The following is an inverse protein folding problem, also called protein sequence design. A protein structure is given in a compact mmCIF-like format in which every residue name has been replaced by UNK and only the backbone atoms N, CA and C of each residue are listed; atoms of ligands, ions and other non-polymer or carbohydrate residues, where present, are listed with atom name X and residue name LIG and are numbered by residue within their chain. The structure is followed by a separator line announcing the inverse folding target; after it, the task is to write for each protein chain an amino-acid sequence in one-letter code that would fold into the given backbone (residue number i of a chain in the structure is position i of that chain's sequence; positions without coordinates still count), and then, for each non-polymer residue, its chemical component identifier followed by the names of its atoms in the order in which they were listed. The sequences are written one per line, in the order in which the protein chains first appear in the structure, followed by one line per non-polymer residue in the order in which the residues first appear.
data_IF_245440861311
#
_entry.id   IF_245440861311
#
_cell.length_a   1.000
_cell.length_b   1.000
_cell.length_c   1.000
_cell.angle_alpha   90.00
_cell.angle_beta   90.00
_cell.angle_gamma   90.00
#
_symmetry.space_group_name_H-M   'P 1'
#
loop_
_entity.id
_entity.type
_entity.pdbx_description
1 polymer ?
#
# COMPACT_ATOMS: atom_id res chain seq x y z
N UNK A 1 40.03 -16.89 33.45
CA UNK A 1 39.84 -16.31 32.09
C UNK A 1 40.09 -17.37 31.37
N UNK A 2 38.87 -18.62 31.45
CA UNK A 2 38.72 -19.03 30.48
C UNK A 2 37.50 -19.71 29.55
N UNK A 3 36.22 -18.80 30.14
CA UNK A 3 35.04 -18.39 28.55
C UNK A 3 35.55 -17.83 27.72
N UNK A 4 35.50 -16.74 27.59
CA UNK A 4 36.11 -15.97 26.01
C UNK A 4 37.14 -16.54 25.17
N UNK A 5 37.64 -17.47 25.43
CA UNK A 5 38.98 -18.41 24.80
C UNK A 5 37.77 -19.38 24.35
N UNK A 6 36.83 -19.92 24.55
CA UNK A 6 36.17 -20.87 23.90
C UNK A 6 35.20 -20.36 22.96
N UNK A 7 34.56 -19.06 23.49
CA UNK A 7 33.48 -18.50 22.45
C UNK A 7 33.90 -17.93 21.31
N UNK A 8 35.72 -17.68 21.32
CA UNK A 8 35.85 -16.76 20.03
C UNK A 8 36.50 -18.30 19.31
N UNK A 9 36.97 -19.34 19.64
CA UNK A 9 37.27 -20.75 18.99
C UNK A 9 35.77 -20.95 18.03
N UNK A 10 34.81 -21.06 18.90
CA UNK A 10 33.64 -21.36 18.16
C UNK A 10 32.79 -20.11 17.29
N UNK A 11 33.13 -18.95 17.52
CA UNK A 11 33.18 -18.14 16.23
C UNK A 11 34.10 -18.24 14.70
N UNK A 12 35.68 -18.60 15.28
CA UNK A 12 36.31 -18.88 14.09
C UNK A 12 35.95 -20.26 13.43
N UNK A 13 35.48 -21.39 14.05
CA UNK A 13 35.15 -22.07 13.47
C UNK A 13 34.38 -22.29 12.57
N UNK A 14 33.00 -20.99 13.03
CA UNK A 14 31.56 -20.72 12.23
C UNK A 14 32.47 -20.11 10.70
N UNK A 15 32.95 -19.19 11.08
CA UNK A 15 33.76 -18.31 9.67
C UNK A 15 34.03 -19.12 8.56
N UNK A 16 35.11 -20.04 8.90
CA UNK A 16 36.18 -21.14 8.18
C UNK A 16 34.74 -21.70 7.83
N UNK A 17 33.42 -22.08 8.01
CA UNK A 17 32.37 -23.41 7.66
C UNK A 17 31.38 -22.00 6.45
N UNK A 18 31.69 -20.94 6.83
CA UNK A 18 31.20 -20.12 6.08
C UNK A 18 31.72 -19.77 4.73
N UNK A 19 32.95 -19.70 4.92
CA UNK A 19 33.98 -19.57 3.68
C UNK A 19 34.68 -20.86 3.19
N UNK A 20 34.45 -22.12 3.16
CA UNK A 20 34.12 -23.47 2.59
C UNK A 20 32.93 -23.10 1.73
N UNK A 21 31.46 -22.97 2.72
CA UNK A 21 30.32 -22.87 1.97
C UNK A 21 30.46 -21.66 0.61
N UNK A 22 30.88 -20.37 0.43
CA UNK A 22 30.91 -19.47 0.19
C UNK A 22 31.91 -19.62 -1.20
N UNK A 23 32.87 -20.61 -1.15
CA UNK A 23 33.67 -20.97 -2.02
C UNK A 23 33.13 -22.17 -3.12
N UNK A 24 32.17 -22.71 -2.74
CA UNK A 24 31.51 -24.00 -2.73
C UNK A 24 30.22 -23.22 -4.06
N UNK A 25 29.81 -22.19 -3.26
CA UNK A 25 28.40 -21.27 -4.14
C UNK A 25 29.29 -20.87 -5.53
N UNK A 26 30.88 -20.00 -4.98
CA UNK A 26 31.21 -19.26 -6.02
C UNK A 26 31.70 -20.18 -7.02
N UNK A 27 32.18 -21.56 -6.58
CA UNK A 27 32.57 -22.45 -7.79
C UNK A 27 30.98 -22.88 -8.63
N UNK A 28 30.16 -22.90 -8.05
CA UNK A 28 29.14 -23.49 -8.86
C UNK A 28 28.38 -22.58 -9.46
N UNK A 29 28.71 -22.32 -10.85
CA UNK A 29 27.61 -21.71 -11.87
C UNK A 29 27.68 -20.24 -11.50
N UNK A 30 28.23 -19.45 -12.43
CA UNK A 30 27.29 -17.86 -13.01
C UNK A 30 26.65 -18.41 -13.57
N UNK A 31 25.21 -18.18 -13.36
CA UNK A 31 23.90 -18.01 -14.19
C UNK A 31 23.08 -16.55 -13.81
N UNK A 32 22.93 -15.81 -14.33
CA UNK A 32 22.32 -14.77 -14.29
C UNK A 32 20.69 -15.46 -13.84
N UNK A 33 20.28 -14.25 -12.83
CA UNK A 33 18.15 -14.91 -12.76
C UNK A 33 18.04 -13.68 -11.59
N UNK A 34 17.25 -12.91 -12.40
CA UNK A 34 16.29 -11.87 -11.60
C UNK A 34 16.11 -12.87 -10.50
N UNK A 35 16.31 -12.12 -9.54
CA UNK A 35 15.80 -12.57 -7.85
C UNK A 35 14.46 -12.52 -7.69
N UNK A 36 13.61 -13.72 -7.26
CA UNK A 36 12.21 -13.96 -7.55
C UNK A 36 12.11 -13.11 -5.63
N UNK A 37 10.49 -12.30 -5.60
CA UNK A 37 10.63 -11.85 -4.28
C UNK A 37 9.64 -13.12 -3.64
N UNK A 38 10.73 -12.75 -2.31
CA UNK A 38 10.12 -13.93 -1.19
C UNK A 38 9.33 -13.60 -0.42
N UNK A 39 7.99 -13.35 -0.53
CA UNK A 39 6.72 -13.72 -0.27
C UNK A 39 5.89 -14.13 -1.37
N UNK A 40 5.45 -15.54 -1.55
CA UNK A 40 4.64 -15.89 -2.45
C UNK A 40 3.02 -15.77 -1.74
N UNK A 41 2.85 -15.59 -0.49
CA UNK A 41 1.59 -16.43 0.47
C UNK A 41 0.88 -14.92 0.31
N UNK A 42 -0.47 -14.31 0.67
CA UNK A 42 -0.77 -13.33 0.76
C UNK A 42 -1.30 -13.32 2.09
N UNK A 43 -0.84 -11.50 2.91
CA UNK A 43 -1.71 -11.37 3.95
C UNK A 43 -2.67 -11.99 4.73
N UNK A 44 -2.63 -12.67 6.10
CA UNK A 44 -4.01 -13.25 6.29
C UNK A 44 -4.83 -11.99 6.79
N UNK A 45 -6.04 -12.24 6.54
CA UNK A 45 -7.32 -11.55 6.80
C UNK A 45 -8.13 -12.05 7.85
N UNK A 46 -8.46 -11.34 8.99
CA UNK A 46 -9.51 -11.93 10.31
C UNK A 46 -10.44 -11.32 10.33
N UNK A 47 -11.78 -12.32 8.71
CA UNK A 47 -13.09 -11.15 9.00
C UNK A 47 -13.57 -12.64 8.77
N UNK A 48 -15.20 -12.46 8.47
CA UNK A 48 -15.80 -14.16 7.85
C UNK A 48 -15.49 -14.01 6.10
N UNK A 49 -16.32 -15.07 5.89
CA UNK A 49 -16.57 -15.18 4.02
C UNK A 49 -17.79 -14.10 3.80
N UNK A 50 -18.35 -14.04 4.36
CA UNK A 50 -19.63 -12.88 4.10
C UNK A 50 -19.22 -11.66 4.10
N UNK A 51 -18.12 -11.36 4.92
CA UNK A 51 -17.67 -9.89 5.08
C UNK A 51 -16.92 -9.99 3.46
N UNK A 52 -16.13 -11.17 3.40
CA UNK A 52 -15.37 -10.74 2.09
C UNK A 52 -15.89 -10.43 1.03
N UNK A 53 -17.44 -11.05 1.08
CA UNK A 53 -18.28 -11.35 -0.60
C UNK A 53 -18.71 -9.67 -0.40
N UNK A 54 -19.08 -9.18 0.87
CA UNK A 54 -19.97 -7.51 1.22
C UNK A 54 -18.71 -6.79 0.50
N UNK A 55 -17.51 -7.07 0.91
CA UNK A 55 -16.46 -5.89 0.10
C UNK A 55 -15.90 -5.92 -1.00
N UNK A 56 -15.99 -6.88 -1.10
CA UNK A 56 -15.71 -7.20 -2.58
C UNK A 56 -16.70 -6.64 -3.92
N UNK A 57 -17.69 -6.53 -3.31
CA UNK A 57 -18.93 -6.74 -4.20
C UNK A 57 -19.29 -4.97 -3.76
N UNK A 58 -18.80 -4.46 -2.97
CA UNK A 58 -19.30 -2.97 -2.66
C UNK A 58 -18.25 -1.90 -2.70
N UNK A 59 -16.58 -2.48 -2.26
CA UNK A 59 -15.66 -1.27 -2.48
C UNK A 59 -14.17 -2.33 -2.68
N UNK A 60 -14.17 -3.21 -3.80
CA UNK A 60 -13.13 -4.40 -4.17
C UNK A 60 -11.55 -3.52 -4.10
N UNK A 61 -11.18 -1.92 -4.35
CA UNK A 61 -10.09 -1.74 -3.58
C UNK A 61 -9.34 -1.86 -2.73
N UNK A 62 -10.64 -2.08 -1.75
CA UNK A 62 -9.69 -2.19 -0.52
C UNK A 62 -8.79 -3.27 -0.12
N UNK A 63 -8.55 -4.45 -0.67
CA UNK A 63 -8.24 -6.09 -1.20
C UNK A 63 -7.31 -5.75 -1.54
N UNK A 64 -7.32 -4.83 -2.69
CA UNK A 64 -5.66 -4.80 -3.31
C UNK A 64 -4.01 -5.16 -2.63
N UNK A 65 -4.02 -4.72 -1.45
CA UNK A 65 -2.92 -4.90 -0.31
C UNK A 65 -2.65 -6.48 0.36
N UNK A 66 -4.00 -7.03 0.43
CA UNK A 66 -3.95 -8.29 0.94
C UNK A 66 -3.96 -9.58 -0.36
N UNK A 67 -3.85 -9.17 -1.76
CA UNK A 67 -4.51 -10.39 -2.55
C UNK A 67 -2.76 -10.67 -3.33
N UNK A 68 -2.91 -12.14 -3.69
CA UNK A 68 -1.79 -12.63 -5.02
C UNK A 68 -2.74 -12.16 -5.98
N UNK A 69 -1.76 -12.00 -6.99
CA UNK A 69 -2.59 -12.04 -8.20
C UNK A 69 -1.54 -13.58 -8.92
N UNK A 70 -2.94 -14.27 -9.81
CA UNK A 70 -2.83 -14.99 -10.22
C UNK A 70 -3.31 -15.70 -11.47
N UNK A 71 -2.71 -16.27 -12.26
CA UNK A 71 -3.50 -17.05 -13.54
C UNK A 71 -3.48 -18.35 -13.77
N UNK A 72 -4.38 -19.09 -14.19
CA UNK A 72 -4.56 -20.22 -14.70
C UNK A 72 -2.98 -20.88 -15.78
N UNK A 73 -2.38 -21.77 -14.56
CA UNK A 73 -1.38 -22.60 -15.34
C UNK A 73 -1.51 -22.94 -16.43
N UNK A 74 -0.45 -23.11 -17.87
CA UNK A 74 -0.41 -23.24 -18.99
C UNK A 74 -1.05 -24.91 -19.29
N UNK A 75 -0.74 -25.55 -18.13
CA UNK A 75 -0.72 -27.02 -17.97
C UNK A 75 -3.02 -27.30 -17.85
N UNK A 76 -3.10 -26.48 -16.86
CA UNK A 76 -4.61 -26.59 -17.04
C UNK A 76 -5.47 -25.54 -17.75
N UNK A 77 -5.09 -24.88 -18.21
CA UNK A 77 -5.95 -24.39 -19.87
C UNK A 77 -5.79 -25.14 -20.68
N UNK A 78 -4.94 -26.71 -20.90
CA UNK A 78 -5.09 -27.05 -22.33
C UNK A 78 -5.46 -28.88 -21.76
N UNK A 79 -5.84 -28.53 -20.08
CA UNK A 79 -6.58 -29.97 -19.99
C UNK A 79 -8.11 -29.86 -20.15
N UNK A 80 -8.64 -30.91 -20.95
CA UNK A 80 -10.02 -30.94 -21.45
C UNK A 80 -10.89 -31.51 -20.19
N UNK A 81 -10.01 -32.21 -19.23
CA UNK A 81 -10.78 -32.62 -17.91
C UNK A 81 -10.81 -31.75 -16.90
N UNK A 82 -11.63 -32.25 -16.20
CA UNK A 82 -12.85 -31.34 -15.23
C UNK A 82 -11.76 -31.50 -14.17
N UNK A 83 -10.75 -32.41 -14.06
CA UNK A 83 -10.00 -32.51 -12.95
C UNK A 83 -9.36 -31.65 -11.94
N UNK A 84 -8.58 -31.11 -12.46
CA UNK A 84 -8.03 -30.51 -11.80
C UNK A 84 -7.13 -28.96 -11.79
N UNK A 85 -7.90 -27.87 -11.75
CA UNK A 85 -7.58 -26.42 -11.84
C UNK A 85 -6.60 -25.79 -10.75
N UNK A 86 -5.27 -25.84 -11.67
CA UNK A 86 -4.18 -25.76 -10.94
C UNK A 86 -4.07 -23.80 -10.97
N UNK A 87 -3.52 -23.12 -10.13
CA UNK A 87 -2.96 -21.47 -10.00
C UNK A 87 -2.26 -21.44 -9.99
N UNK A 88 -1.13 -20.30 -10.61
CA UNK A 88 0.24 -19.91 -10.10
C UNK A 88 0.37 -17.97 -9.99
N UNK A 89 1.03 -17.77 -9.48
CA UNK A 89 1.29 -16.18 -9.31
C UNK A 89 2.39 -15.82 -10.81
N UNK A 90 1.31 -14.77 -11.02
CA UNK A 90 1.35 -14.53 -12.46
C UNK A 90 1.52 -13.09 -12.43
N UNK A 91 2.33 -11.90 -12.72
CA UNK A 91 2.37 -10.38 -12.60
C UNK A 91 1.26 -9.96 -13.71
N UNK A 92 0.29 -9.38 -12.85
CA UNK A 92 -0.68 -9.05 -13.94
C UNK A 92 -1.97 -10.49 -13.73
N UNK A 93 -2.06 -10.94 -12.94
CA UNK A 93 -2.80 -12.20 -13.15
C UNK A 93 -4.24 -11.69 -13.63
N UNK A 94 -5.25 -12.47 -13.80
CA UNK A 94 -6.99 -12.29 -14.05
C UNK A 94 -7.23 -12.47 -12.73
N UNK A 95 -6.74 -13.26 -11.81
CA UNK A 95 -7.63 -13.65 -10.65
C UNK A 95 -6.64 -13.64 -9.32
N UNK A 96 -7.45 -13.11 -8.09
CA UNK A 96 -6.76 -12.89 -6.71
C UNK A 96 -6.84 -14.13 -5.88
N UNK A 97 -5.51 -14.24 -5.29
CA UNK A 97 -6.24 -15.61 -3.92
C UNK A 97 -5.96 -14.21 -2.70
N UNK A 98 -7.22 -14.91 -1.85
CA UNK A 98 -6.76 -14.04 -0.53
C UNK A 98 -6.85 -15.02 0.44
N UNK A 99 -6.32 -14.70 1.75
CA UNK A 99 -5.80 -15.56 2.60
C UNK A 99 -7.04 -15.37 3.69
N UNK A 100 -7.70 -15.83 4.44
CA UNK A 100 -8.68 -15.85 5.76
C UNK A 100 -8.02 -16.93 6.81
N UNK A 101 -7.93 -15.90 7.94
CA UNK A 101 -7.34 -17.28 9.18
C UNK A 101 -8.90 -16.27 10.09
N UNK A 102 -9.48 -17.74 10.41
CA UNK A 102 -9.98 -17.33 11.30
C UNK A 102 -10.02 -18.70 12.27
N UNK A 103 -9.86 -17.97 13.57
CA UNK A 103 -9.84 -18.69 15.09
C UNK A 103 -8.61 -20.18 15.15
N UNK A 104 -8.42 -20.86 14.15
CA UNK A 104 -7.20 -21.76 14.09
C UNK A 104 -6.80 -22.38 12.53
N UNK A 105 -8.39 -21.82 11.11
CA UNK A 105 -8.00 -22.23 9.86
C UNK A 105 -7.65 -21.09 9.17
N UNK A 106 -7.04 -21.56 8.27
CA UNK A 106 -6.33 -20.96 7.41
C UNK A 106 -7.08 -21.26 5.76
N UNK A 107 -7.50 -21.02 5.01
CA UNK A 107 -8.46 -20.67 4.11
C UNK A 107 -7.97 -19.74 2.68
N UNK A 108 -7.67 -20.42 1.34
CA UNK A 108 -7.00 -19.69 0.34
C UNK A 108 -8.98 -19.52 0.06
N UNK A 109 -8.84 -18.21 -0.68
CA UNK A 109 -10.23 -18.46 -1.70
C UNK A 109 -9.84 -17.34 -3.23
N UNK A 110 -10.51 -17.66 -4.05
CA UNK A 110 -9.92 -17.41 -5.60
C UNK A 110 -11.02 -16.00 -5.71
N UNK A 111 -10.97 -14.99 -6.19
CA UNK A 111 -12.14 -13.84 -6.64
C UNK A 111 -11.27 -13.52 -8.29
N UNK A 112 -12.32 -12.84 -8.62
CA UNK A 112 -11.65 -12.34 -9.93
C UNK A 112 -10.95 -11.14 -9.83
N UNK A 113 -10.16 -10.90 -10.61
CA UNK A 113 -9.32 -9.40 -10.56
C UNK A 113 -10.52 -8.34 -11.00
N UNK A 114 -10.78 -7.00 -10.07
CA UNK A 114 -11.68 -6.27 -10.36
C UNK A 114 -11.23 -5.30 -11.00
N UNK A 115 -9.74 -4.98 -10.91
CA UNK A 115 -9.21 -3.97 -11.53
C UNK A 115 -8.69 -4.34 -13.21
N UNK A 116 -9.43 -5.50 -13.10
CA UNK A 116 -9.51 -5.70 -15.06
C UNK A 116 -10.84 -5.92 -15.58
N UNK A 117 -10.94 -5.31 -16.67
CA UNK A 117 -12.39 -5.84 -17.55
C UNK A 117 -11.84 -7.21 -17.54
N UNK A 118 -12.25 -8.11 -16.89
CA UNK A 118 -12.83 -9.33 -17.15
C UNK A 118 -14.00 -9.74 -18.06
N UNK A 119 -13.50 -10.27 -19.26
CA UNK A 119 -14.77 -10.61 -20.74
C UNK A 119 -14.81 -11.95 -19.87
N UNK A 120 -16.16 -12.22 -19.09
CA UNK A 120 -16.88 -13.40 -18.68
C UNK A 120 -16.99 -14.40 -19.72
N UNK A 121 -17.56 -13.35 -20.77
CA UNK A 121 -18.24 -14.02 -22.37
C UNK A 121 -17.44 -14.59 -23.41
N UNK A 122 -15.66 -14.40 -23.23
CA UNK A 122 -14.59 -14.90 -23.56
C UNK A 122 -13.59 -15.51 -22.84
N UNK A 123 -14.01 -16.10 -21.51
CA UNK A 123 -12.80 -16.47 -20.62
C UNK A 123 -13.61 -17.86 -20.71
N UNK A 124 -12.74 -18.84 -21.25
CA UNK A 124 -12.96 -20.39 -21.27
C UNK A 124 -12.24 -21.14 -19.91
N UNK A 125 -11.38 -20.09 -19.05
CA UNK A 125 -10.67 -20.83 -17.71
C UNK A 125 -11.63 -19.98 -16.74
N UNK A 126 -12.66 -19.29 -16.97
CA UNK A 126 -13.96 -19.27 -16.12
C UNK A 126 -14.57 -20.30 -15.38
N UNK A 127 -15.07 -20.96 -16.50
CA UNK A 127 -16.42 -22.15 -16.15
C UNK A 127 -15.04 -23.09 -15.53
N UNK A 128 -13.97 -22.89 -15.64
CA UNK A 128 -13.37 -23.99 -14.58
C UNK A 128 -13.29 -23.97 -13.16
N UNK A 129 -13.55 -22.27 -13.06
CA UNK A 129 -13.20 -22.16 -11.48
C UNK A 129 -14.37 -21.20 -10.82
N UNK A 130 -15.23 -21.15 -11.60
CA UNK A 130 -16.77 -20.58 -11.19
C UNK A 130 -17.50 -21.36 -12.26
N UNK A 131 -18.77 -21.15 -11.18
CA UNK A 131 -20.62 -21.52 -12.09
C UNK A 131 -20.87 -20.25 -12.43
N UNK A 132 -21.24 -19.92 -13.53
CA UNK A 132 -21.93 -18.81 -13.87
C UNK A 132 -23.80 -18.66 -13.80
N UNK A 133 -23.97 -17.97 -13.34
CA UNK A 133 -25.64 -18.03 -13.16
C UNK A 133 -26.11 -16.66 -13.75
N UNK A 134 -27.28 -16.66 -14.07
CA UNK A 134 -27.90 -15.08 -14.53
C UNK A 134 -27.94 -15.08 -15.84
N UNK A 135 -28.48 -14.68 -16.30
CA UNK A 135 -28.76 -14.04 -18.10
C UNK A 135 -27.93 -13.30 -18.40
N UNK A 136 -26.86 -13.97 -19.69
CA UNK A 136 -26.02 -13.32 -20.69
C UNK A 136 -26.65 -12.67 -21.54
N UNK A 137 -26.54 -10.96 -21.26
CA UNK A 137 -26.99 -9.80 -21.93
C UNK A 137 -25.31 -9.89 -22.55
N UNK A 138 -25.61 -9.53 -24.23
CA UNK A 138 -24.54 -9.48 -24.78
C UNK A 138 -23.33 -8.73 -25.11
N UNK A 139 -23.69 -7.28 -24.40
CA UNK A 139 -23.48 -5.94 -24.10
C UNK A 139 -23.25 -5.82 -22.53
N UNK A 140 -23.23 -6.69 -21.25
CA UNK A 140 -22.79 -6.65 -20.34
C UNK A 140 -21.88 -7.38 -19.39
N UNK A 141 -20.77 -7.40 -19.41
CA UNK A 141 -19.92 -8.15 -18.64
C UNK A 141 -19.77 -7.93 -17.22
N UNK A 142 -20.98 -7.35 -16.60
CA UNK A 142 -21.23 -6.86 -15.49
C UNK A 142 -20.99 -8.23 -14.48
N UNK A 143 -20.95 -8.35 -13.22
CA UNK A 143 -20.83 -9.48 -12.55
C UNK A 143 -21.07 -9.58 -10.80
N UNK A 144 -21.46 -10.05 -10.05
CA UNK A 144 -21.20 -9.89 -8.46
C UNK A 144 -20.87 -11.24 -8.48
N UNK A 145 -19.86 -11.39 -7.10
CA UNK A 145 -19.76 -12.63 -6.45
C UNK A 145 -20.63 -13.18 -5.57
N UNK A 146 -21.30 -14.15 -5.63
CA UNK A 146 -22.17 -15.01 -4.51
C UNK A 146 -21.27 -15.76 -3.88
N UNK A 147 -20.42 -16.33 -4.68
CA UNK A 147 -19.41 -17.37 -3.48
C UNK A 147 -17.70 -17.69 -4.29
N UNK A 148 -17.13 -16.89 -3.45
CA UNK A 148 -15.40 -17.27 -3.81
C UNK A 148 -14.97 -18.89 -4.25
N UNK A 149 -14.49 -19.36 -4.98
CA UNK A 149 -13.89 -20.34 -4.97
C UNK A 149 -12.86 -20.69 -3.89
N UNK A 150 -12.86 -22.08 -3.48
CA UNK A 150 -12.20 -22.67 -2.36
C UNK A 150 -10.85 -22.94 -2.87
N UNK A 151 -9.64 -22.35 -2.45
CA UNK A 151 -8.31 -23.23 -2.94
C UNK A 151 -7.89 -23.88 -1.97
N UNK A 152 -6.84 -25.00 -2.06
CA UNK A 152 -6.05 -25.99 -0.82
C UNK A 152 -4.41 -25.20 -2.16
N UNK A 153 -3.37 -24.90 -0.91
CA UNK A 153 -2.18 -24.97 -1.48
C UNK A 153 -1.65 -26.23 -1.52
N UNK A 154 -0.80 -26.11 -2.85
CA UNK A 154 -0.05 -27.38 -2.98
C UNK A 154 1.11 -27.83 -1.89
N UNK A 155 1.15 -28.73 -1.60
CA UNK A 155 3.10 -29.14 -1.38
C UNK A 155 4.03 -28.19 -1.66
N UNK A 156 4.29 -27.81 -2.89
CA UNK A 156 4.98 -26.95 -3.72
C UNK A 156 5.19 -25.16 -3.00
N UNK A 157 4.13 -25.22 -2.54
CA UNK A 157 3.60 -23.31 -2.02
C UNK A 157 4.15 -22.57 -2.81
N UNK A 158 3.72 -22.96 -4.00
CA UNK A 158 3.89 -21.89 -5.44
C UNK A 158 2.19 -22.08 -5.98
N UNK A 159 1.72 -23.23 -6.12
CA UNK A 159 0.80 -23.43 -6.96
C UNK A 159 -0.83 -23.84 -5.66
N UNK A 160 -1.54 -23.47 -6.17
CA UNK A 160 -2.72 -23.08 -5.79
C UNK A 160 -3.76 -24.33 -6.92
N UNK A 161 -4.21 -25.43 -5.50
CA UNK A 161 -5.77 -26.12 -6.49
C UNK A 161 -6.84 -25.81 -5.85
N UNK A 162 -7.66 -25.43 -7.38
CA UNK A 162 -8.89 -25.46 -6.96
C UNK A 162 -10.24 -26.42 -5.90
N UNK A 163 -9.99 -26.22 -4.78
CA UNK A 163 -11.07 -27.85 -4.05
C UNK A 163 -12.63 -27.40 -4.64
N UNK A 164 -13.17 -26.04 -4.71
CA UNK A 164 -14.17 -26.01 -4.72
C UNK A 164 -14.69 -24.36 -6.12
N UNK A 165 -15.30 -24.67 -6.64
CA UNK A 165 -15.92 -23.92 -7.71
C UNK A 165 -16.47 -22.65 -7.23
N UNK A 166 -16.47 -21.46 -7.29
CA UNK A 166 -16.97 -19.97 -7.01
C UNK A 166 -18.48 -20.01 -7.93
N UNK A 167 -19.24 -19.05 -7.38
CA UNK A 167 -19.79 -18.65 -8.02
C UNK A 167 -20.14 -17.26 -8.24
N UNK A 168 -20.45 -16.72 -9.29
CA UNK A 168 -20.96 -15.90 -10.14
C UNK A 168 -22.31 -15.47 -10.90
N UNK A 169 -22.63 -13.90 -10.26
CA UNK A 169 -23.81 -13.81 -11.12
C UNK A 169 -23.72 -12.69 -11.90
N UNK A 170 -24.07 -12.98 -13.56
CA UNK A 170 -24.01 -11.64 -14.29
C UNK A 170 -25.51 -10.86 -14.24
N UNK A 171 -24.81 -9.60 -14.47
CA UNK A 171 -25.89 -8.66 -14.47
C UNK A 171 -25.64 -7.98 -13.27
N UNK A 172 -25.71 -6.36 -13.02
CA UNK A 172 -25.74 -6.17 -11.97
C UNK A 172 -27.43 -5.83 -11.20
N UNK A 173 -27.18 -6.51 -10.41
CA UNK A 173 -28.45 -6.10 -9.40
C UNK A 173 -27.15 -6.25 -7.50
N UNK A 174 -27.19 -5.09 -7.02
CA UNK A 174 -26.30 -5.50 -6.37
C UNK A 174 -27.70 -5.90 -5.28
N UNK A 175 -27.39 -6.17 -4.06
CA UNK A 175 -28.81 -7.16 -2.86
C UNK A 175 -29.46 -6.08 -2.94
N UNK A 176 -29.37 -4.60 -2.62
CA UNK A 176 -30.41 -3.33 -2.85
C UNK A 176 -31.37 -3.02 -4.59
N UNK A 177 -30.81 -3.86 -5.00
CA UNK A 177 -31.10 -3.26 -6.52
C UNK A 177 -32.29 -5.08 -6.46
N UNK A 178 -31.37 -6.44 -6.22
CA UNK A 178 -32.38 -7.23 -6.15
C UNK A 178 -34.00 -7.04 -5.31
N UNK A 179 -33.53 -6.50 -3.87
CA UNK A 179 -34.17 -5.67 -2.78
C UNK A 179 -35.47 -5.04 -3.39
N UNK A 180 -35.04 -4.24 -4.98
CA UNK A 180 -35.98 -2.87 -5.02
C UNK A 180 -36.63 -3.72 -6.73
N UNK A 181 -36.35 -4.92 -6.89
CA UNK A 181 -37.12 -5.22 -8.10
C UNK A 181 -38.08 -6.42 -7.83
N UNK A 182 -37.81 -7.10 -6.21
CA UNK A 182 -38.59 -7.92 -5.43
C UNK A 182 -39.83 -6.74 -5.02
N UNK A 183 -39.59 -5.17 -4.50
CA UNK A 183 -40.23 -4.40 -4.05
C UNK A 183 -41.34 -4.23 -5.11
N UNK A 184 -40.70 -3.94 -6.26
CA UNK A 184 -41.70 -3.56 -7.71
C UNK A 184 -42.31 -5.05 -8.13
N UNK A 185 -42.19 -6.09 -8.20
CA UNK A 185 -43.06 -6.60 -8.09
C UNK A 185 -44.21 -7.28 -7.36
N UNK A 186 -43.57 -6.86 -6.18
CA UNK A 186 -44.87 -6.79 -4.93
C UNK A 186 -45.89 -5.79 -4.80
N UNK A 187 -45.28 -4.34 -5.31
CA UNK A 187 -46.04 -3.40 -5.59
C UNK A 187 -46.92 -3.26 -6.97
N UNK A 188 -46.55 -4.25 -7.78
CA UNK A 188 -47.59 -4.42 -9.18
C UNK A 188 -48.59 -5.38 -8.54
N UNK A 189 -48.56 -6.14 -7.59
CA UNK A 189 -49.68 -7.31 -7.69
C UNK A 189 -50.86 -7.12 -6.26
N UNK A 190 -50.57 -6.40 -5.60
CA UNK A 190 -51.64 -5.91 -4.24
C UNK A 190 -51.92 -4.44 -4.14
N UNK A 191 -53.60 -4.20 -4.38
CA UNK A 191 -54.66 -3.95 -3.84
C UNK A 191 -54.05 -4.10 -2.19
N UNK A 192 -53.73 -2.95 -1.48
CA UNK A 192 -53.93 -3.01 0.17
C UNK A 192 -52.44 -3.30 0.90
N UNK A 193 -51.46 -2.67 0.92
CA UNK A 193 -50.19 -2.69 1.67
C UNK A 193 -50.76 -3.15 2.72
N UNK A 194 -50.27 -3.90 3.06
CA UNK A 194 -49.98 -3.62 5.06
C UNK A 194 -49.51 -2.60 5.94
N UNK A 195 -50.48 -2.52 6.76
CA UNK A 195 -49.46 -1.68 7.71
C UNK A 195 -48.54 -1.44 8.29
N UNK A 196 -48.12 -2.86 8.44
CA UNK A 196 -46.47 -3.31 8.89
C UNK A 196 -45.52 -3.21 7.72
N UNK A 197 -45.88 -3.24 6.44
CA UNK A 197 -45.02 -2.85 5.80
C UNK A 197 -44.89 -0.97 5.56
N UNK A 198 -45.97 -0.47 5.65
CA UNK A 198 -46.04 1.28 5.29
C UNK A 198 -45.10 1.82 6.22
N UNK A 199 -45.16 0.82 7.88
CA UNK A 199 -44.20 1.41 8.78
C UNK A 199 -42.33 1.32 8.01
N UNK A 200 -42.41 -0.06 7.54
CA UNK A 200 -41.27 -0.09 7.31
C UNK A 200 -40.80 1.04 6.44
N UNK A 201 -41.24 1.27 5.22
CA UNK A 201 -40.89 2.05 4.60
C UNK A 201 -40.61 3.52 4.84
N UNK A 202 -41.63 4.37 5.82
CA UNK A 202 -41.62 5.38 6.59
C UNK A 202 -40.23 5.31 7.50
N UNK A 203 -39.95 4.15 7.95
CA UNK A 203 -38.21 4.04 8.96
C UNK A 203 -37.17 4.04 7.57
N UNK A 204 -37.62 2.90 6.49
CA UNK A 204 -36.20 3.51 5.35
C UNK A 204 -36.30 4.58 4.83
N UNK A 205 -36.83 5.23 4.78
CA UNK A 205 -37.44 6.79 3.91
C UNK A 205 -36.28 7.57 5.23
N UNK A 206 -37.07 7.52 6.57
CA UNK A 206 -36.14 8.49 7.25
C UNK A 206 -35.02 8.40 7.46
N UNK A 207 -34.32 6.46 7.86
CA UNK A 207 -32.97 6.05 7.39
C UNK A 207 -32.26 6.88 5.98
N UNK A 208 -32.92 7.05 4.97
CA UNK A 208 -32.28 7.45 3.51
C UNK A 208 -31.71 9.11 3.87
N UNK A 209 -32.87 10.05 4.86
CA UNK A 209 -32.69 11.19 4.78
C UNK A 209 -31.43 11.16 5.86
N UNK A 210 -31.72 10.48 6.76
CA UNK A 210 -30.46 10.80 8.06
C UNK A 210 -28.62 10.72 7.09
N UNK A 211 -29.05 9.36 6.23
CA UNK A 211 -27.47 9.46 5.60
C UNK A 211 -27.08 10.30 4.65
N UNK A 212 -28.22 11.09 3.72
CA UNK A 212 -28.31 12.21 3.13
C UNK A 212 -27.42 13.36 4.14
N UNK A 213 -27.73 13.91 5.20
CA UNK A 213 -27.55 14.68 6.04
C UNK A 213 -26.16 14.72 6.50
N UNK A 214 -25.92 13.14 7.19
CA UNK A 214 -24.68 12.49 7.18
C UNK A 214 -23.24 13.06 6.47
N UNK A 215 -23.84 12.46 4.80
CA UNK A 215 -22.86 12.78 3.93
C UNK A 215 -22.80 14.49 3.44
N UNK A 216 -23.53 15.00 3.73
CA UNK A 216 -23.60 16.71 3.84
C UNK A 216 -22.79 17.00 4.62
N UNK A 217 -23.07 16.91 5.63
CA UNK A 217 -21.78 16.50 7.29
C UNK A 217 -20.79 16.41 6.89
N UNK A 218 -20.49 15.47 6.48
CA UNK A 218 -19.20 14.44 6.21
C UNK A 218 -18.70 15.77 5.05
N UNK A 219 -18.63 15.62 3.83
CA UNK A 219 -18.28 16.83 3.11
C UNK A 219 -18.07 18.22 3.56
N UNK A 220 -18.81 18.64 4.52
CA UNK A 220 -18.42 19.88 5.16
C UNK A 220 -16.67 20.00 6.13
N UNK A 221 -17.15 18.57 6.67
CA UNK A 221 -15.96 18.95 7.49
C UNK A 221 -14.50 18.39 7.01
N UNK A 222 -14.57 17.59 5.74
CA UNK A 222 -13.49 17.37 5.08
C UNK A 222 -12.97 18.93 4.20
N UNK A 223 -13.82 19.68 3.72
CA UNK A 223 -13.53 20.74 3.44
C UNK A 223 -12.63 21.59 4.29
N UNK A 224 -13.94 21.70 5.71
CA UNK A 224 -12.71 22.65 6.48
C UNK A 224 -11.47 22.20 7.35
N UNK A 225 -11.14 20.57 7.52
CA UNK A 225 -10.55 20.15 7.84
C UNK A 225 -8.92 20.32 6.51
N UNK A 226 -9.38 20.29 5.45
CA UNK A 226 -8.16 20.76 3.99
C UNK A 226 -8.17 22.56 4.13
N UNK A 227 -8.83 23.08 4.74
CA UNK A 227 -9.01 24.39 4.61
C UNK A 227 -8.06 24.81 6.37
N UNK A 228 -8.26 24.41 6.88
CA UNK A 228 -7.50 24.20 8.48
C UNK A 228 -6.58 23.13 8.49
N UNK A 229 -5.68 22.58 7.91
CA UNK A 229 -4.67 21.74 7.50
C UNK A 229 -3.75 23.16 7.40
N UNK A 230 -2.62 22.88 7.93
CA UNK A 230 -1.43 23.47 7.69
C UNK A 230 -0.37 22.85 6.46
N UNK A 231 0.08 23.95 5.72
CA UNK A 231 0.39 23.20 3.95
C UNK A 231 1.63 22.30 4.40
N UNK A 232 2.48 22.67 5.17
CA UNK A 232 3.58 21.89 5.99
C UNK A 232 3.30 20.55 6.04
N UNK A 233 1.87 19.97 6.82
CA UNK A 233 1.68 18.49 7.02
C UNK A 233 1.47 17.91 5.55
N UNK A 234 0.40 18.59 4.67
CA UNK A 234 0.68 17.99 3.24
C UNK A 234 1.80 17.94 2.52
N UNK A 235 3.01 18.89 2.90
CA UNK A 235 4.09 18.35 2.37
C UNK A 235 4.85 17.33 3.33
N UNK A 236 4.57 17.39 4.45
CA UNK A 236 5.35 16.00 5.15
C UNK A 236 4.26 14.33 4.40
N UNK A 237 3.34 14.74 4.27
CA UNK A 237 2.31 13.29 3.50
C UNK A 237 3.34 13.17 2.36
N UNK A 238 3.19 13.95 1.42
CA UNK A 238 4.15 14.19 0.17
C UNK A 238 5.16 13.33 0.23
N UNK A 239 5.74 13.90 1.47
CA UNK A 239 6.77 13.47 1.58
C UNK A 239 6.92 11.77 1.48
N UNK A 240 6.48 11.56 2.66
CA UNK A 240 6.55 10.08 2.42
C UNK A 240 5.80 8.87 1.88
N UNK A 241 4.51 9.54 0.67
CA UNK A 241 3.68 9.11 -0.02
C UNK A 241 4.44 8.41 -1.22
N UNK A 242 5.17 9.93 -2.03
CA UNK A 242 5.85 10.04 -2.75
C UNK A 242 6.88 10.61 -3.41
N UNK A 243 7.77 9.68 -2.32
CA UNK A 243 9.48 10.30 -2.14
C UNK A 243 9.92 10.61 -3.82
N UNK A 244 9.98 9.61 -4.29
CA UNK A 244 11.02 10.01 -5.64
C UNK A 244 10.17 11.01 -6.99
N UNK A 245 9.11 11.80 -6.27
CA UNK A 245 8.28 12.78 -6.97
C UNK A 245 8.32 13.80 -6.34
N UNK A 246 9.01 13.93 -4.89
CA UNK A 246 8.76 14.91 -4.08
C UNK A 246 9.26 16.49 -4.41
N UNK A 247 10.72 15.90 -5.26
CA UNK A 247 11.10 16.98 -5.20
C UNK A 247 10.47 18.01 -6.94
N UNK A 248 9.57 17.12 -7.82
CA UNK A 248 8.94 17.62 -9.00
C UNK A 248 7.61 17.89 -8.88
N UNK A 249 6.66 17.82 -7.81
CA UNK A 249 5.50 17.60 -7.30
C UNK A 249 5.35 19.14 -6.53
N UNK A 250 5.06 20.25 -6.56
CA UNK A 250 5.05 21.07 -5.49
C UNK A 250 6.32 21.98 -5.53
N UNK A 251 7.12 22.34 -6.68
CA UNK A 251 8.15 23.52 -7.15
C UNK A 251 9.41 23.08 -5.80
N UNK A 252 10.02 22.13 -5.99
CA UNK A 252 11.30 21.85 -4.58
C UNK A 252 12.21 21.14 -5.32
N UNK A 253 12.55 22.04 -6.70
CA UNK A 253 14.07 21.49 -7.54
C UNK A 253 15.11 22.53 -6.58
N UNK A 254 14.89 23.22 -5.97
CA UNK A 254 16.11 23.92 -5.29
C UNK A 254 16.50 23.21 -4.17
N UNK A 255 17.81 22.46 -4.34
CA UNK A 255 19.01 21.60 -3.51
C UNK A 255 19.64 23.24 -2.61
N UNK A 256 20.15 22.74 -1.24
CA UNK A 256 20.41 23.43 -0.64
C UNK A 256 21.12 22.92 0.12
N UNK A 257 22.62 23.63 0.91
CA UNK A 257 23.49 22.88 1.34
C UNK A 257 23.79 23.94 2.65
N UNK A 258 24.48 23.71 3.87
CA UNK A 258 24.93 24.62 4.90
C UNK A 258 25.96 25.39 3.86
N UNK A 259 26.36 26.43 4.35
CA UNK A 259 27.56 27.32 3.71
C UNK A 259 28.62 26.85 4.91
N UNK A 260 29.67 26.90 3.81
CA UNK A 260 31.13 26.51 4.24
C UNK A 260 31.63 27.38 5.59
N UNK A 261 31.01 28.31 5.26
CA UNK A 261 31.05 29.55 6.91
C UNK A 261 30.23 29.05 8.02
N UNK A 262 29.25 28.14 8.06
CA UNK A 262 28.23 28.12 8.94
C UNK A 262 29.07 26.67 9.35
N UNK A 263 29.34 25.55 8.61
CA UNK A 263 30.02 24.60 8.97
C UNK A 263 31.54 24.85 9.72
N UNK A 264 32.47 25.66 8.94
CA UNK A 264 33.31 26.00 9.63
C UNK A 264 32.98 26.67 11.45
N UNK A 265 32.13 27.61 11.68
CA UNK A 265 31.37 27.75 13.03
C UNK A 265 31.06 26.50 13.72
N UNK A 266 30.34 25.72 12.80
CA UNK A 266 29.73 24.64 13.45
C UNK A 266 31.11 23.59 14.59
N UNK A 267 32.12 23.15 13.52
CA UNK A 267 33.78 22.56 13.76
C UNK A 267 34.21 23.26 15.05
N UNK A 268 33.83 24.92 14.96
CA UNK A 268 33.91 25.86 16.55
C UNK A 268 33.00 25.69 17.52
N UNK A 269 32.34 24.64 17.44
CA UNK A 269 30.98 25.03 18.90
C UNK A 269 30.07 26.32 18.54
N UNK A 270 30.89 27.36 17.52
CA UNK A 270 29.68 28.13 17.24
C UNK A 270 28.38 27.75 16.73
N UNK A 271 27.04 28.45 17.44
CA UNK A 271 25.67 27.58 16.65
C UNK A 271 24.96 29.21 16.26
N UNK A 272 25.61 29.85 16.34
CA UNK A 272 24.89 31.30 16.02
C UNK A 272 24.90 31.59 14.28
N UNK A 273 23.53 31.89 14.07
CA UNK A 273 23.35 32.16 12.42
C UNK A 273 23.69 31.11 11.90
N UNK A 274 22.41 29.95 11.14
CA UNK A 274 22.88 29.03 10.17
C UNK A 274 22.53 29.19 8.99
N UNK A 275 23.10 29.27 7.83
CA UNK A 275 23.21 29.79 6.75
C UNK A 275 23.22 28.33 6.01
N UNK A 276 22.04 28.58 4.64
CA UNK A 276 22.01 27.73 3.58
C UNK A 276 22.25 28.09 1.94
N UNK A 277 22.96 27.88 1.35
CA UNK A 277 22.67 28.50 -0.03
C UNK A 277 22.62 27.30 -0.70
N UNK A 278 22.34 27.45 -2.23
CA UNK A 278 21.78 26.59 -3.54
C UNK A 278 22.74 25.77 -3.76
N UNK A 279 23.16 24.81 -4.15
CA UNK A 279 24.08 23.92 -4.65
C UNK A 279 22.69 23.10 -5.50
N UNK A 280 23.85 22.35 -6.62
CA UNK A 280 22.53 21.09 -7.65
C UNK A 280 23.13 19.57 -6.83
N UNK A 281 24.46 19.66 -5.80
CA UNK A 281 24.58 18.44 -5.03
C UNK A 281 23.85 18.80 -3.37
N UNK A 282 23.32 20.09 -3.48
CA UNK A 282 22.82 19.90 -1.69
C UNK A 282 22.01 19.01 -1.37
N UNK A 283 22.04 18.59 -0.05
CA UNK A 283 21.07 17.49 0.48
C UNK A 283 19.97 17.72 1.18
N UNK A 284 19.24 19.51 0.93
CA UNK A 284 18.32 19.36 1.45
C UNK A 284 17.53 19.90 -0.06
N UNK A 285 16.22 19.76 0.42
CA UNK A 285 15.13 20.94 -0.54
C UNK A 285 14.28 21.86 0.16
N UNK A 286 14.20 22.97 -0.59
CA UNK A 286 13.37 23.59 -0.27
C UNK A 286 12.21 23.73 -1.03
N UNK A 287 10.95 23.86 -0.34
CA UNK A 287 9.73 23.97 -0.71
C UNK A 287 9.30 25.45 -0.35
N UNK A 288 8.27 25.97 -1.13
CA UNK A 288 7.58 27.32 -1.10
C UNK A 288 6.74 27.14 -1.18
N UNK A 289 6.08 27.38 0.61
CA UNK A 289 4.40 27.37 0.36
C UNK A 289 3.80 28.99 0.58
N UNK A 290 2.43 29.29 0.87
CA UNK A 290 1.42 30.72 1.14
C UNK A 290 2.19 31.10 1.75
N UNK A 291 2.46 30.08 3.18
CA UNK A 291 3.15 30.64 4.60
C UNK A 291 4.89 30.72 5.01
N UNK A 292 5.33 30.60 3.84
CA UNK A 292 6.77 30.09 3.88
C UNK A 292 7.73 29.34 3.28
N UNK A 293 8.95 29.25 3.91
CA UNK A 293 10.14 28.15 3.22
C UNK A 293 10.09 27.43 3.76
N UNK A 294 10.25 26.10 3.76
CA UNK A 294 10.62 24.42 4.25
C UNK A 294 11.66 24.13 4.27
N UNK A 295 11.91 23.45 4.89
CA UNK A 295 13.55 22.80 4.55
C UNK A 295 13.07 21.12 4.81
N UNK A 296 13.33 20.44 4.06
CA UNK A 296 13.14 18.95 3.54
C UNK A 296 14.81 17.97 3.48
N UNK A 297 14.69 17.14 4.09
CA UNK A 297 16.08 16.08 3.56
C UNK A 297 15.71 15.71 1.76
N UNK A 298 16.42 15.49 1.32
CA UNK A 298 16.60 15.23 -0.48
C UNK A 298 16.04 13.60 -0.27
N UNK A 299 14.96 12.88 -0.45
CA UNK A 299 14.41 11.71 -0.18
C UNK A 299 15.43 10.93 -1.25
N UNK A 300 16.13 11.62 -2.08
CA UNK A 300 16.98 10.87 -2.97
C UNK A 300 18.54 10.67 -2.39
N UNK A 301 18.73 11.53 -1.77
CA UNK A 301 20.29 12.08 -1.29
C UNK A 301 20.62 10.81 0.12
N UNK A 302 21.95 10.46 -0.07
CA UNK A 302 22.33 9.81 0.98
C UNK A 302 22.79 11.09 2.14
N UNK A 303 22.33 10.18 3.46
CA UNK A 303 23.27 11.53 4.31
C UNK A 303 23.96 10.51 4.97
N UNK A 304 25.48 11.15 4.83
CA UNK A 304 26.29 9.72 5.81
C UNK A 304 26.05 10.10 7.05
N UNK A 305 26.95 9.76 7.72
CA UNK A 305 26.85 10.05 9.59
C UNK A 305 27.47 11.40 10.12
N UNK A 306 28.67 12.50 8.97
CA UNK A 306 29.21 13.13 9.25
C UNK A 306 28.05 14.50 8.86
N UNK A 307 26.91 13.79 7.70
CA UNK A 307 26.20 14.83 7.54
C UNK A 307 25.27 15.27 8.49
N UNK A 308 24.60 13.56 8.88
CA UNK A 308 23.78 14.02 9.83
C UNK A 308 24.13 14.19 11.15
N UNK A 309 25.47 14.67 11.70
CA UNK A 309 25.89 15.26 12.99
C UNK A 309 25.32 16.48 12.54
N UNK A 310 26.06 16.83 11.57
CA UNK A 310 26.15 18.27 11.41
C UNK A 310 24.32 19.23 11.08
N UNK A 311 23.39 18.36 10.04
CA UNK A 311 22.41 18.03 10.71
C UNK A 311 22.06 18.65 11.83
N UNK A 312 22.10 17.95 13.05
CA UNK A 312 21.93 17.93 14.54
C UNK A 312 22.49 19.06 15.10
N UNK A 313 23.94 19.54 14.71
CA UNK A 313 25.24 20.63 15.38
C UNK A 313 24.33 21.29 15.19
N UNK A 314 23.85 21.87 13.64
CA UNK A 314 23.06 22.97 12.89
C UNK A 314 21.74 23.29 13.49
N UNK A 315 21.38 22.81 14.17
CA UNK A 315 19.79 22.37 14.74
C UNK A 315 19.12 22.84 13.28
N UNK A 316 19.21 22.18 12.25
CA UNK A 316 17.94 22.25 10.87
C UNK A 316 16.97 21.33 11.55
N UNK A 317 17.39 20.04 12.23
CA UNK A 317 16.60 19.29 12.52
C UNK A 317 16.80 18.71 13.98
N UNK A 318 15.78 18.63 14.66
CA UNK A 318 15.72 17.76 15.87
C UNK A 318 15.38 16.15 15.80
N UNK A 319 16.42 15.52 16.30
CA UNK A 319 16.93 14.31 15.83
C UNK A 319 16.19 13.65 16.96
N UNK A 320 15.39 12.23 16.51
CA UNK A 320 14.98 11.59 17.86
C UNK A 320 15.98 9.88 17.05
N UNK A 321 16.21 9.22 18.49
CA UNK A 321 16.78 8.20 17.92
C UNK A 321 18.20 8.45 17.29
N UNK A 322 19.50 7.11 17.65
CA UNK A 322 20.17 6.86 17.73
C UNK A 322 20.72 7.27 15.52
N UNK A 323 21.98 7.70 15.61
CA UNK A 323 22.24 8.73 14.37
C UNK A 323 22.55 7.05 13.53
N UNK A 324 22.01 7.05 12.37
CA UNK A 324 22.97 5.49 11.73
C UNK A 324 23.97 6.40 11.13
N UNK A 325 25.01 5.05 10.77
CA UNK A 325 25.90 5.43 10.17
C UNK A 325 25.63 5.77 8.66
N UNK A 326 24.76 5.67 8.13
CA UNK A 326 23.95 6.64 6.70
C UNK A 326 22.62 6.30 6.57
N UNK A 327 22.05 6.98 5.98
CA UNK A 327 20.76 6.84 5.69
C UNK A 327 20.08 7.63 4.18
N UNK A 328 19.51 6.93 3.38
CA UNK A 328 18.71 7.40 2.44
C UNK A 328 17.84 8.06 3.29
N UNK A 329 17.81 9.71 2.41
CA UNK A 329 16.86 10.50 2.70
C UNK A 329 14.98 10.22 2.99
N UNK A 330 14.75 9.31 2.11
CA UNK A 330 13.66 9.26 2.10
C UNK A 330 13.35 8.05 3.18
N UNK A 331 13.93 7.18 4.10
CA UNK A 331 13.93 6.33 4.99
C UNK A 331 14.01 7.34 6.33
N UNK A 332 14.56 8.83 6.27
CA UNK A 332 14.23 9.76 7.33
C UNK A 332 12.73 10.08 7.75
N UNK A 333 12.37 9.60 8.37
CA UNK A 333 11.11 9.80 8.93
C UNK A 333 10.98 12.20 9.28
N UNK A 334 10.36 12.53 8.47
CA UNK A 334 10.39 13.68 8.99
C UNK A 334 8.87 14.01 9.51
N UNK A 335 8.92 14.99 10.53
CA UNK A 335 7.95 14.86 11.19
C UNK A 335 7.28 16.17 11.16
N UNK A 336 8.38 17.43 11.29
CA UNK A 336 8.16 18.66 11.06
C UNK A 336 9.11 19.30 10.28
N UNK A 337 8.73 20.23 9.52
CA UNK A 337 9.86 20.64 8.19
C UNK A 337 11.12 21.47 8.89
N UNK A 338 11.55 22.01 8.84
CA UNK A 338 12.47 22.91 9.20
C UNK A 338 11.96 24.66 8.13
N UNK A 339 11.67 25.82 9.21
CA UNK A 339 11.50 27.00 8.40
C UNK A 339 12.40 27.69 8.07
N UNK A 340 12.34 28.21 7.22
CA UNK A 340 13.68 29.01 6.55
C UNK A 340 13.29 30.23 6.19
N UNK A 341 13.88 31.52 6.50
CA UNK A 341 13.94 32.81 5.66
C UNK A 341 15.06 32.88 5.02
N UNK A 342 14.19 33.54 3.57
CA UNK A 342 15.43 34.20 2.38
C UNK A 342 15.81 35.49 3.11
N UNK A 343 17.39 35.52 2.46
CA UNK A 343 17.85 36.43 3.09
C UNK A 343 18.44 37.19 1.85
N UNK A 344 18.81 36.44 0.99
CA UNK A 344 18.97 37.04 -0.73
C UNK A 344 19.05 35.99 -1.79
N UNK A 345 19.06 36.32 -2.85
CA UNK A 345 18.73 35.19 -4.01
C UNK A 345 19.73 33.72 -3.89
N UNK A 346 20.50 33.78 -3.12
CA UNK A 346 21.05 32.57 -2.85
C UNK A 346 21.36 32.00 -1.68
N UNK A 347 20.99 32.68 -0.78
CA UNK A 347 20.90 32.07 0.78
C UNK A 347 19.97 32.32 1.37
N UNK A 348 19.80 31.73 2.28
CA UNK A 348 18.23 31.29 3.51
C UNK A 348 19.26 31.15 4.92
N UNK A 349 19.02 31.88 6.10
CA UNK A 349 18.60 31.37 7.65
C UNK A 349 17.53 30.60 8.10
N UNK A 350 18.23 29.66 9.14
CA UNK A 350 17.04 29.36 9.74
C UNK A 350 15.89 29.98 10.68
N UNK A 351 14.62 29.61 10.21
CA UNK A 351 14.01 30.32 11.37
C UNK A 351 13.42 29.52 12.40
N UNK A 352 12.67 28.55 12.54
CA UNK A 352 12.49 27.28 12.71
C UNK A 352 13.06 26.02 12.71
N UNK A 353 13.32 25.45 13.68
CA UNK A 353 13.95 23.65 13.59
C UNK A 353 13.19 22.76 12.93
N UNK A 354 13.02 21.74 12.11
CA UNK A 354 12.31 20.94 11.94
C UNK A 354 12.46 19.94 13.13
N UNK A 355 12.09 18.60 12.57
CA UNK A 355 11.96 17.45 13.71
C UNK A 355 11.88 16.30 12.97
N UNK A 356 12.69 15.35 13.10
CA UNK A 356 12.99 13.91 12.17
C UNK A 356 13.39 12.34 13.36
N UNK A 357 12.83 11.89 12.80
CA UNK A 357 13.30 10.89 13.50
C UNK A 357 13.62 9.25 12.50
N UNK A 358 15.16 8.47 13.04
CA UNK A 358 15.92 7.90 12.28
C UNK A 358 15.23 6.38 12.63
#
# INVERSE_FOLDING_TARGET
MTNSESDIQEIIKYVQKLEKRVKKLESKDAIILKSVPKDIQPKPLKFSPEKLIDIYNDVPSILEEYVVEVSITAQSWRSHSEDKTIVEKSIGGNYWIILLENLDEKKYYLLPNQSKKLRISRLRSLHNMFKIQGEKDTNNDNYIIIKPALLNMIPSGKEWEIIEKGILYLGKTSPTQKLTAELEKLTENQETMPSSLQGLLNVLEKLNKNNNELKIKLNSLEKRIQKLEPEEIKWVELYHLEPEKFATLGGGNTKLKLTETTVNKLLQSSTKDIYLEADSLGQYLLKQGEKGLYLFPDPLGIFDKNSLILTRLANLFITHGEIPIASLGKDIKVIKPAKLKKINNNQWSLLESGEINF
#
